data_IF_839392643403
#
_entry.id   IF_839392643403
#
_cell.length_a   1.000
_cell.length_b   1.000
_cell.length_c   1.000
_cell.angle_alpha   90.00
_cell.angle_beta   90.00
_cell.angle_gamma   90.00
#
_symmetry.space_group_name_H-M   'P 1'
#
loop_
_entity.id
_entity.type
_entity.pdbx_description
1 polymer ?
#
# COMPACT_ATOMS: atom_id res chain seq x y z
N UNK A 1 17.12 -10.78 15.18
CA UNK A 1 17.13 -9.51 14.31
C UNK A 1 15.82 -8.99 13.75
N UNK A 2 15.44 -7.64 13.81
CA UNK A 2 14.16 -7.50 12.76
C UNK A 2 14.21 -6.87 11.79
N UNK A 3 14.57 -7.73 10.61
CA UNK A 3 15.09 -7.60 8.92
C UNK A 3 13.84 -6.55 8.34
N UNK A 4 13.53 -5.13 8.66
CA UNK A 4 13.03 -4.25 7.40
C UNK A 4 13.69 -4.12 5.87
N UNK A 5 12.86 -4.80 5.22
CA UNK A 5 13.18 -4.18 3.69
C UNK A 5 13.39 -3.46 3.50
N UNK A 6 14.99 -3.05 2.61
CA UNK A 6 15.93 -2.19 2.33
C UNK A 6 15.06 -1.03 1.56
N UNK A 7 13.54 -1.40 1.08
CA UNK A 7 13.38 -0.25 0.13
C UNK A 7 11.96 0.37 1.26
N UNK A 8 12.11 -0.17 2.51
CA UNK A 8 11.46 0.79 3.44
C UNK A 8 12.47 1.82 4.25
N UNK A 9 13.72 1.05 4.36
CA UNK A 9 14.86 2.05 4.72
C UNK A 9 15.47 2.98 3.72
N UNK A 10 15.63 3.10 2.00
CA UNK A 10 15.86 3.82 1.32
C UNK A 10 15.01 4.96 0.94
N UNK A 11 13.82 4.90 1.31
CA UNK A 11 12.12 5.51 1.00
C UNK A 11 12.44 6.69 2.12
N UNK A 12 12.86 6.40 3.13
CA UNK A 12 12.63 7.21 4.53
C UNK A 12 13.73 8.55 4.03
N UNK A 13 14.40 8.25 3.48
CA UNK A 13 15.58 9.28 2.71
C UNK A 13 14.37 10.97 1.71
N UNK A 14 13.75 10.09 1.50
CA UNK A 14 12.64 10.87 0.32
C UNK A 14 11.82 11.81 1.11
N UNK A 15 11.89 12.17 2.15
CA UNK A 15 10.85 12.69 3.27
C UNK A 15 11.59 13.74 4.04
N UNK A 16 12.57 15.19 3.01
CA UNK A 16 12.39 16.36 3.07
C UNK A 16 11.48 16.79 3.02
N UNK A 17 9.90 16.66 3.17
CA UNK A 17 8.85 17.58 3.05
C UNK A 17 7.65 17.50 4.48
N UNK A 18 7.94 16.29 5.46
CA UNK A 18 7.43 15.94 6.20
C UNK A 18 7.20 16.48 7.48
N UNK A 19 7.29 17.79 7.63
CA UNK A 19 6.86 17.99 8.37
C UNK A 19 5.04 18.68 9.11
N UNK A 20 4.39 18.86 7.48
CA UNK A 20 3.31 19.35 7.70
C UNK A 20 2.09 17.95 8.13
N UNK A 21 2.54 16.74 7.18
CA UNK A 21 2.38 15.55 7.14
C UNK A 21 2.54 14.96 8.79
N UNK A 22 3.60 14.98 9.24
CA UNK A 22 4.09 14.45 10.39
C UNK A 22 3.37 15.03 11.70
N UNK A 23 3.35 16.61 11.70
CA UNK A 23 2.21 17.37 12.63
C UNK A 23 0.87 16.66 12.48
N UNK A 24 0.05 16.33 10.86
CA UNK A 24 -1.25 15.46 10.89
C UNK A 24 -1.12 14.26 11.31
N UNK A 25 -0.17 13.76 11.52
CA UNK A 25 -0.42 12.12 11.55
C UNK A 25 -0.15 12.21 12.96
N UNK A 26 0.49 12.84 13.93
CA UNK A 26 0.93 13.20 15.82
C UNK A 26 -0.59 13.69 16.11
N UNK A 27 -1.75 14.49 15.30
CA UNK A 27 -2.76 15.14 15.96
C UNK A 27 -3.96 13.73 15.21
N UNK A 28 -3.79 12.61 14.68
CA UNK A 28 -4.45 12.06 14.29
C UNK A 28 -5.17 10.71 15.33
N UNK A 29 -4.59 10.97 16.51
CA UNK A 29 -5.03 10.09 17.56
C UNK A 29 -6.59 10.80 18.37
N UNK A 30 -7.40 10.13 18.17
CA UNK A 30 -8.58 10.40 19.10
C UNK A 30 -8.66 9.08 20.13
N UNK A 31 -8.19 9.57 21.22
CA UNK A 31 -8.34 9.07 22.30
C UNK A 31 -9.41 8.07 23.10
N UNK A 32 -10.73 8.59 22.22
CA UNK A 32 -12.10 8.86 22.59
C UNK A 32 -12.55 7.45 21.94
N UNK A 33 -12.10 6.95 20.61
CA UNK A 33 -12.50 5.73 19.78
C UNK A 33 -11.24 4.61 19.90
N UNK A 34 -11.19 4.25 21.20
CA UNK A 34 -10.92 3.24 21.61
C UNK A 34 -9.75 2.08 20.47
N UNK A 35 -8.60 2.68 19.99
CA UNK A 35 -7.72 1.60 19.45
C UNK A 35 -6.18 1.92 20.52
N UNK A 36 -6.35 1.06 21.51
CA UNK A 36 -5.16 1.18 22.50
C UNK A 36 -3.59 0.42 21.89
N UNK A 37 -3.90 0.22 20.38
CA UNK A 37 -2.18 0.40 19.21
C UNK A 37 -1.73 1.18 19.31
N UNK A 38 -0.22 1.59 19.37
CA UNK A 38 0.49 2.52 19.26
C UNK A 38 0.70 2.33 17.71
N UNK A 39 1.26 3.15 16.65
CA UNK A 39 1.97 3.31 15.69
C UNK A 39 2.92 2.49 15.23
N UNK A 40 3.45 2.57 16.52
CA UNK A 40 4.69 1.17 16.38
C UNK A 40 3.86 -0.04 16.38
N UNK A 41 3.15 -0.54 17.01
CA UNK A 41 2.21 -1.78 17.09
C UNK A 41 1.67 -1.87 15.64
N UNK A 42 0.97 -0.98 14.90
CA UNK A 42 0.23 -0.55 13.68
C UNK A 42 1.15 -1.04 12.70
N UNK A 43 2.56 -0.54 12.44
CA UNK A 43 3.59 -0.78 11.88
C UNK A 43 3.99 -2.28 12.01
N UNK A 44 3.89 -2.59 13.14
CA UNK A 44 4.67 -4.29 13.39
C UNK A 44 3.94 -5.29 12.31
N UNK A 45 2.40 -5.04 12.76
CA UNK A 45 1.31 -5.76 12.61
C UNK A 45 1.50 -5.28 10.29
N UNK A 46 1.55 -4.22 9.80
CA UNK A 46 1.97 -4.04 8.65
C UNK A 46 2.96 -4.95 7.73
N UNK A 47 4.26 -4.79 8.76
CA UNK A 47 5.65 -5.33 8.36
C UNK A 47 5.06 -6.88 8.40
N UNK A 48 4.72 -7.32 9.65
CA UNK A 48 4.23 -8.84 9.91
C UNK A 48 3.14 -9.33 9.72
N UNK A 49 2.20 -9.64 8.44
CA UNK A 49 0.78 -9.83 8.45
C UNK A 49 0.58 -11.13 9.35
N UNK A 50 -0.58 -10.88 9.96
CA UNK A 50 -0.89 -12.06 10.51
C UNK A 50 -1.13 -13.22 10.33
N UNK A 51 -1.21 -14.35 10.60
CA UNK A 51 -1.11 -15.74 10.33
C UNK A 51 -2.37 -15.99 10.74
N UNK A 52 -3.26 -16.61 9.80
CA UNK A 52 -4.30 -17.16 9.81
C UNK A 52 -4.57 -17.62 11.71
N UNK A 53 -5.78 -16.60 11.84
CA UNK A 53 -5.93 -17.03 13.66
C UNK A 53 -7.15 -17.95 13.16
N UNK A 54 -8.06 -18.03 12.55
CA UNK A 54 -9.15 -19.31 12.29
C UNK A 54 -8.66 -20.54 12.68
N UNK A 55 -9.46 -21.10 13.90
CA UNK A 55 -9.22 -22.53 14.18
C UNK A 55 -10.54 -23.05 14.49
N UNK A 56 -10.62 -24.24 13.75
CA UNK A 56 -11.78 -25.45 14.00
C UNK A 56 -12.35 -25.28 15.52
N UNK A 57 -11.19 -25.39 16.27
CA UNK A 57 -11.42 -25.87 18.01
C UNK A 57 -11.82 -24.13 18.84
N UNK A 58 -13.21 -24.37 19.75
CA UNK A 58 -13.55 -23.48 19.92
C UNK A 58 -12.10 -22.92 21.52
N UNK A 59 -12.21 -21.95 21.15
CA UNK A 59 -11.26 -21.21 22.48
C UNK A 59 -10.09 -21.15 21.95
N UNK A 60 -9.18 -22.22 21.26
CA UNK A 60 -8.24 -21.60 20.71
C UNK A 60 -7.77 -20.45 19.55
N UNK A 61 -9.34 -19.87 19.22
CA UNK A 61 -8.90 -18.76 18.45
C UNK A 61 -8.77 -17.57 18.90
N UNK A 62 -8.93 -17.68 20.62
CA UNK A 62 -8.46 -16.14 21.25
C UNK A 62 -7.04 -16.44 22.11
N UNK A 63 -6.71 -17.56 22.38
CA UNK A 63 -5.61 -17.62 22.81
C UNK A 63 -4.41 -17.42 21.68
N UNK A 64 -4.50 -17.67 20.21
CA UNK A 64 -3.69 -17.48 19.18
C UNK A 64 -3.79 -16.56 19.12
N UNK A 65 -4.60 -15.36 19.31
CA UNK A 65 -4.91 -13.52 19.11
C UNK A 65 -4.08 -13.14 20.35
N UNK A 66 -4.37 -13.98 21.65
CA UNK A 66 -3.23 -12.84 22.52
C UNK A 66 -1.69 -13.44 22.06
N UNK A 67 -1.24 -14.14 21.83
CA UNK A 67 -0.03 -14.59 20.86
C UNK A 67 0.48 -13.84 19.92
N UNK A 68 -0.85 -14.07 18.67
CA UNK A 68 -0.28 -12.66 18.04
C UNK A 68 0.03 -11.54 18.38
N UNK A 69 -0.63 -10.73 19.13
CA UNK A 69 -0.22 -9.64 20.01
C UNK A 69 0.93 -9.33 21.12
N UNK A 70 1.35 -10.82 21.78
CA UNK A 70 2.30 -10.70 22.24
C UNK A 70 3.31 -10.29 21.26
N UNK A 71 3.42 -11.24 19.91
CA UNK A 71 4.64 -11.38 19.31
C UNK A 71 4.44 -9.17 18.27
N UNK A 72 3.34 -9.03 17.94
CA UNK A 72 3.25 -7.25 17.75
C UNK A 72 3.91 -6.20 18.60
N UNK A 73 3.58 -6.96 20.12
CA UNK A 73 4.22 -6.31 21.25
C UNK A 73 5.98 -6.06 21.21
N UNK A 74 6.39 -7.26 20.88
CA UNK A 74 7.63 -7.63 21.24
C UNK A 74 8.19 -6.53 19.64
N UNK A 75 7.83 -7.09 18.57
CA UNK A 75 8.70 -6.37 17.38
C UNK A 75 8.39 -4.78 17.39
N UNK A 76 7.09 -4.24 18.25
CA UNK A 76 7.64 -2.77 18.40
C UNK A 76 8.07 -1.97 19.57
N UNK A 77 8.37 -3.15 20.27
CA UNK A 77 9.49 -2.85 21.02
C UNK A 77 11.14 -2.74 20.45
N UNK A 78 10.90 -4.05 19.74
CA UNK A 78 12.11 -3.92 19.05
C UNK A 78 12.25 -2.54 17.99
N UNK A 79 11.16 -2.39 17.57
CA UNK A 79 11.36 -0.89 16.29
C UNK A 79 11.96 0.35 17.18
N UNK A 80 11.63 0.49 18.59
CA UNK A 80 11.48 1.60 19.37
C UNK A 80 12.71 1.25 19.77
N UNK A 81 13.92 0.04 19.74
CA UNK A 81 14.72 0.44 20.20
C UNK A 81 15.82 0.49 19.30
N UNK A 82 15.24 0.29 18.09
CA UNK A 82 16.71 0.52 16.64
C UNK A 82 16.27 1.74 15.97
N UNK A 83 14.88 2.07 16.05
CA UNK A 83 14.57 3.49 15.38
C UNK A 83 14.00 4.38 15.92
N UNK A 84 14.26 5.81 15.78
CA UNK A 84 14.17 7.05 16.40
C UNK A 84 12.17 6.78 16.09
N UNK A 85 11.54 7.83 16.88
CA UNK A 85 10.05 8.19 16.29
C UNK A 85 9.55 8.94 14.99
N UNK A 86 10.87 9.33 15.13
CA UNK A 86 10.58 10.19 13.26
C UNK A 86 10.91 8.94 11.90
N UNK A 87 11.43 8.04 12.29
CA UNK A 87 12.24 6.86 11.37
C UNK A 87 11.07 5.97 11.48
N UNK A 88 10.51 5.76 12.72
CA UNK A 88 8.74 4.92 12.70
C UNK A 88 8.00 5.60 12.01
N UNK A 89 7.60 6.72 12.11
CA UNK A 89 6.58 7.50 11.57
C UNK A 89 6.76 7.21 9.92
N UNK A 90 7.87 7.62 9.30
CA UNK A 90 8.01 7.76 7.92
C UNK A 90 7.88 6.32 7.50
N UNK A 91 8.57 5.17 8.08
CA UNK A 91 7.98 3.73 8.02
C UNK A 91 6.87 3.36 7.91
N UNK A 92 5.97 3.89 8.57
CA UNK A 92 4.61 4.00 8.75
C UNK A 92 3.55 4.31 7.83
N UNK A 93 4.08 5.65 7.65
CA UNK A 93 3.21 6.62 6.49
C UNK A 93 3.69 5.88 5.05
N UNK A 94 5.32 5.25 4.60
CA UNK A 94 5.32 4.34 3.83
C UNK A 94 4.87 2.89 3.52
N UNK A 95 4.34 2.15 4.84
CA UNK A 95 3.31 1.11 4.76
C UNK A 95 2.30 1.30 4.42
N UNK A 96 1.29 1.89 4.94
CA UNK A 96 0.14 2.49 5.69
C UNK A 96 -1.12 2.24 4.40
N UNK A 97 -2.18 1.39 4.66
CA UNK A 97 -2.77 1.51 3.32
C UNK A 97 -3.84 2.94 3.38
N UNK A 98 -4.43 3.46 2.40
CA UNK A 98 -5.07 4.94 2.54
C UNK A 98 -6.02 4.62 1.65
N UNK A 99 -7.04 3.00 1.23
CA UNK A 99 -7.73 2.79 0.25
C UNK A 99 -7.11 3.26 -1.69
N UNK A 100 -8.43 2.94 -2.25
CA UNK A 100 -8.20 3.25 -3.80
C UNK A 100 -6.82 2.38 -4.25
N UNK A 101 -6.66 1.11 -3.50
CA UNK A 101 -5.42 0.58 -3.96
C UNK A 101 -3.85 1.56 -3.78
N UNK A 102 -3.82 2.24 -2.83
CA UNK A 102 -2.64 3.17 -2.12
C UNK A 102 -2.03 2.35 -1.64
N UNK A 103 -1.04 2.52 -0.99
CA UNK A 103 0.12 2.00 0.09
C UNK A 103 1.32 2.91 -0.06
N UNK A 104 1.19 3.49 1.04
CA UNK A 104 2.25 4.59 1.33
C UNK A 104 1.30 5.83 1.16
N UNK A 105 1.94 6.94 1.43
CA UNK A 105 1.92 8.66 1.03
C UNK A 105 2.08 8.88 -0.37
N UNK A 106 2.96 8.05 -0.71
CA UNK A 106 3.53 8.51 -2.23
C UNK A 106 1.97 8.19 -3.08
N UNK A 107 1.68 6.87 -3.18
CA UNK A 107 0.81 6.12 -3.99
C UNK A 107 -0.45 6.87 -3.50
N UNK A 108 -0.57 7.59 -2.34
CA UNK A 108 -1.89 7.78 -1.75
C UNK A 108 -2.16 9.45 -2.61
N UNK A 109 -1.16 10.08 -2.49
CA UNK A 109 -0.89 11.80 -2.79
C UNK A 109 -1.17 12.23 -4.52
N UNK A 110 -0.51 10.56 -5.21
CA UNK A 110 -0.72 10.18 -6.23
C UNK A 110 -1.99 9.67 -7.24
N UNK A 111 -2.55 9.14 -6.67
CA UNK A 111 -4.04 8.18 -6.41
C UNK A 111 -5.24 9.86 -6.04
N UNK A 112 -5.27 10.73 -4.70
CA UNK A 112 -6.20 11.36 -5.10
C UNK A 112 -6.26 12.16 -5.27
N UNK A 113 -4.62 13.27 -5.66
CA UNK A 113 -4.52 14.64 -5.98
C UNK A 113 -3.26 14.62 -7.01
N UNK A 114 -2.75 13.45 -7.72
CA UNK A 114 -2.05 13.94 -8.39
C UNK A 114 -0.53 14.87 -8.30
N UNK A 115 -0.22 14.81 -7.01
CA UNK A 115 0.99 15.55 -6.45
C UNK A 115 1.69 14.74 -6.09
N UNK A 116 3.17 15.27 -5.75
CA UNK A 116 3.99 14.45 -4.85
C UNK A 116 3.75 14.75 -3.17
N UNK A 117 4.42 14.05 -2.22
CA UNK A 117 3.72 14.37 -0.85
C UNK A 117 4.36 15.82 -0.15
N UNK A 118 5.00 15.97 -1.13
CA UNK A 118 6.49 17.80 -1.29
C UNK A 118 5.20 18.85 -1.21
N UNK A 119 4.25 18.34 -2.02
CA UNK A 119 3.23 19.51 -3.30
C UNK A 119 2.00 19.51 -2.13
N UNK A 120 2.01 18.70 -1.35
CA UNK A 120 0.61 18.43 -0.71
C UNK A 120 0.13 20.02 0.07
N UNK A 121 -1.05 20.37 0.00
CA UNK A 121 -1.14 21.36 0.70
C UNK A 121 -1.98 21.04 2.23
N UNK A 122 -2.15 21.43 3.18
CA UNK A 122 -2.50 21.49 4.71
C UNK A 122 -3.58 20.05 4.47
N UNK A 123 -4.94 20.89 3.71
CA UNK A 123 -6.11 20.44 3.94
C UNK A 123 -6.55 18.65 3.22
N UNK A 124 -5.24 18.84 2.03
CA UNK A 124 -4.96 17.54 1.60
C UNK A 124 -4.25 16.29 2.43
N UNK A 125 -3.09 17.24 3.32
CA UNK A 125 -2.50 16.54 3.82
C UNK A 125 -3.32 15.75 5.09
N UNK A 126 -4.14 16.65 5.77
CA UNK A 126 -4.96 16.28 6.51
C UNK A 126 -6.12 15.41 5.98
N UNK A 127 -6.55 15.45 5.02
CA UNK A 127 -7.91 14.64 4.13
C UNK A 127 -7.20 13.03 4.22
N UNK A 128 -5.76 13.17 3.77
CA UNK A 128 -4.77 12.00 3.47
C UNK A 128 -5.05 10.99 5.14
N UNK A 129 -4.44 11.35 6.52
CA UNK A 129 -3.86 10.97 7.55
C UNK A 129 -5.70 11.20 7.91
N UNK A 130 -6.74 11.39 7.68
CA UNK A 130 -8.04 11.07 8.11
C UNK A 130 -8.43 9.98 7.93
N UNK A 131 -8.47 9.76 6.69
CA UNK A 131 -8.51 8.10 5.97
C UNK A 131 -7.82 7.21 6.52
N UNK A 132 -6.37 6.85 7.30
CA UNK A 132 -5.63 6.30 7.76
C UNK A 132 -6.23 5.33 8.73
N UNK A 133 -7.53 6.19 9.31
CA UNK A 133 -8.29 5.35 10.30
C UNK A 133 -9.12 4.57 10.23
N UNK A 134 -10.17 4.93 8.97
CA UNK A 134 -10.88 4.03 8.28
C UNK A 134 -10.78 4.06 6.70
N UNK A 135 -9.99 3.66 6.06
CA UNK A 135 -9.43 4.03 4.51
C UNK A 135 -10.79 3.97 3.42
N UNK A 136 -11.88 2.95 3.51
CA UNK A 136 -13.39 3.02 2.93
C UNK A 136 -13.99 4.02 3.48
N UNK A 137 -14.46 4.20 4.97
CA UNK A 137 -15.10 5.08 5.26
C UNK A 137 -14.84 6.74 5.40
N UNK A 138 -13.77 7.26 5.09
CA UNK A 138 -13.56 8.07 4.80
C UNK A 138 -12.92 8.80 3.58
N UNK A 139 -12.96 7.76 2.42
CA UNK A 139 -12.46 7.88 1.39
C UNK A 139 -13.36 9.11 0.51
N UNK A 140 -12.15 10.33 0.14
CA UNK A 140 -13.26 11.27 -0.10
C UNK A 140 -14.02 11.11 -1.53
N UNK A 141 -13.35 10.01 -2.63
CA UNK A 141 -14.70 9.95 -3.24
C UNK A 141 -15.35 9.22 -3.32
N UNK A 142 -15.56 8.09 -2.37
CA UNK A 142 -16.97 7.11 -2.00
C UNK A 142 -17.19 7.98 -1.02
N UNK A 143 -17.22 8.51 0.12
CA UNK A 143 -18.02 9.28 0.74
C UNK A 143 -17.72 11.00 1.58
N UNK A 144 -17.62 11.65 0.94
CA UNK A 144 -17.29 13.32 0.94
C UNK A 144 -17.62 14.07 2.00
N UNK A 145 -18.74 13.80 2.58
CA UNK A 145 -19.10 13.87 3.61
C UNK A 145 -18.37 13.77 5.34
N UNK A 146 -18.15 12.19 5.17
CA UNK A 146 -17.54 11.71 6.12
C UNK A 146 -15.80 12.16 6.03
N UNK A 147 -15.36 11.89 4.84
CA UNK A 147 -13.78 12.98 4.83
C UNK A 147 -14.09 14.00 5.08
N UNK A 148 -14.57 15.16 4.80
CA UNK A 148 -14.69 16.20 5.35
C UNK A 148 -14.49 16.47 6.57
N UNK A 149 -15.64 15.61 6.91
CA UNK A 149 -15.85 15.67 8.54
C UNK A 149 -14.46 15.45 9.39
N UNK A 150 -14.19 14.14 8.86
CA UNK A 150 -12.62 13.33 9.45
C UNK A 150 -11.54 14.29 9.15
N UNK A 151 -11.14 15.05 8.13
CA UNK A 151 -10.69 16.18 7.49
C UNK A 151 -10.46 16.92 8.90
N UNK A 152 -11.74 17.91 8.99
CA UNK A 152 -11.79 19.02 9.81
C UNK A 152 -11.54 18.59 11.56
N UNK A 153 -11.80 17.56 11.63
CA UNK A 153 -11.42 17.14 13.17
C UNK A 153 -9.71 16.82 12.99
N UNK A 154 -8.80 16.48 12.03
CA UNK A 154 -7.48 16.23 12.02
C UNK A 154 -7.28 17.68 12.41
N UNK A 155 -7.60 18.77 11.63
CA UNK A 155 -7.52 20.14 11.62
C UNK A 155 -7.34 20.76 13.01
N UNK A 156 -8.71 20.77 13.26
CA UNK A 156 -8.77 20.48 15.20
C UNK A 156 -8.08 20.20 15.83
N UNK A 157 -7.19 19.08 15.86
CA UNK A 157 -6.07 18.73 16.77
C UNK A 157 -4.62 18.87 16.51
N UNK A 158 -4.61 19.66 14.96
CA UNK A 158 -3.37 20.54 14.56
C UNK A 158 -3.24 21.91 15.10
N UNK A 159 -4.59 22.43 15.56
CA UNK A 159 -4.50 23.32 15.80
C UNK A 159 -4.45 23.81 17.44
N UNK A 160 -4.72 22.53 17.94
CA UNK A 160 -4.41 22.20 19.86
C UNK A 160 -3.41 21.66 19.65
N UNK A 161 -2.90 21.30 19.25
CA UNK A 161 -0.85 20.57 19.26
C UNK A 161 -0.40 22.48 18.51
N UNK A 162 -1.07 23.20 18.65
CA UNK A 162 0.23 24.37 18.20
C UNK A 162 0.61 24.31 16.74
N UNK A 163 0.44 23.61 15.74
CA UNK A 163 0.60 23.67 14.66
C UNK A 163 -0.11 24.87 13.51
N UNK A 164 -1.17 25.07 14.03
CA UNK A 164 -2.21 25.93 13.23
C UNK A 164 -2.51 27.18 14.58
N UNK A 165 -2.70 28.33 14.13
CA UNK A 165 -3.54 29.14 14.53
C UNK A 165 -5.04 28.91 14.39
N UNK A 166 -5.72 29.82 15.07
CA UNK A 166 -7.82 29.65 15.11
C UNK A 166 -8.05 30.06 13.82
N UNK A 167 -7.27 30.86 13.46
CA UNK A 167 -7.42 31.60 11.84
C UNK A 167 -7.45 30.89 10.72
N UNK A 168 -6.29 30.34 10.76
CA UNK A 168 -5.69 29.52 9.54
C UNK A 168 -6.72 27.80 9.84
N UNK A 169 -7.11 27.51 11.13
CA UNK A 169 -8.05 26.72 11.12
C UNK A 169 -8.81 26.33 10.32
N UNK A 170 -9.83 27.93 10.47
CA UNK A 170 -11.44 28.56 10.59
C UNK A 170 -10.85 28.85 8.35
N UNK A 171 -10.02 29.23 8.80
CA UNK A 171 -9.96 29.28 6.90
C UNK A 171 -10.03 27.87 6.23
N UNK A 172 -9.24 27.04 7.16
CA UNK A 172 -8.83 25.78 5.95
C UNK A 172 -10.00 25.08 5.94
N UNK A 173 -10.82 25.22 6.85
CA UNK A 173 -12.12 24.35 7.55
C UNK A 173 -13.50 24.48 6.06
N UNK A 174 -13.60 25.77 5.70
CA UNK A 174 -14.27 26.28 4.21
C UNK A 174 -13.73 25.65 2.93
N UNK A 175 -12.18 25.43 3.03
CA UNK A 175 -11.86 24.51 1.84
C UNK A 175 -12.97 23.17 1.22
N UNK A 176 -12.83 23.00 0.11
CA UNK A 176 -13.86 21.76 -0.06
C UNK A 176 -13.13 20.52 -0.13
N UNK A 177 -12.93 19.67 -0.11
CA UNK A 177 -12.14 18.24 -0.23
C UNK A 177 -12.04 18.02 -1.72
N UNK A 178 -11.25 18.25 -2.71
CA UNK A 178 -11.03 18.49 -4.17
C UNK A 178 -10.27 16.95 -4.41
N UNK A 179 -10.96 16.34 -5.00
CA UNK A 179 -10.64 15.03 -5.82
C UNK A 179 -10.78 14.89 -6.84
N UNK A 180 -10.85 15.89 -7.73
CA UNK A 180 -11.15 15.73 -9.55
C UNK A 180 -9.98 15.30 -10.28
N UNK A 181 -9.05 15.26 -9.39
CA UNK A 181 -7.64 14.73 -10.48
C UNK A 181 -7.34 12.90 -9.97
N UNK A 182 -8.77 12.33 -8.96
CA UNK A 182 -8.69 11.40 -8.55
C UNK A 182 -8.07 10.18 -9.80
N UNK A 183 -7.49 9.37 -9.62
CA UNK A 183 -6.97 8.12 -10.88
C UNK A 183 -6.83 7.40 -9.44
N UNK A 184 -7.36 5.96 -9.94
CA UNK A 184 -7.19 4.46 -8.93
C UNK A 184 -5.66 3.94 -9.96
N UNK A 185 -4.31 4.34 -9.36
CA UNK A 185 -3.24 3.66 -9.49
C UNK A 185 -3.65 1.98 -9.84
N UNK A 186 -3.97 1.37 -10.85
CA UNK A 186 -4.23 0.21 -10.94
C UNK A 186 -2.73 -0.53 -11.62
N UNK A 187 -2.72 -1.36 -10.88
CA UNK A 187 -1.18 -2.12 -11.38
C UNK A 187 -1.54 -2.28 -13.15
N UNK A 188 -2.43 -2.43 -13.54
CA UNK A 188 -2.24 -2.30 -15.00
C UNK A 188 -2.20 -0.78 -15.13
N UNK A 189 -2.03 0.03 -14.52
CA UNK A 189 -1.88 1.56 -14.90
C UNK A 189 -0.31 1.49 -15.60
N UNK A 190 -0.15 2.58 -16.55
CA UNK A 190 0.97 3.16 -17.37
C UNK A 190 1.30 1.86 -18.39
N UNK A 191 2.44 1.87 -19.24
CA UNK A 191 2.91 1.65 -20.03
C UNK A 191 2.88 -0.27 -20.14
N UNK A 192 2.43 -0.72 -21.64
CA UNK A 192 2.49 -1.90 -21.50
C UNK A 192 1.57 -2.80 -20.74
N UNK A 193 -0.03 -2.63 -20.14
CA UNK A 193 -0.89 -2.85 -19.09
C UNK A 193 -1.22 -4.74 -19.67
N UNK A 194 -1.42 -4.70 -20.93
CA UNK A 194 -1.59 -6.60 -21.31
C UNK A 194 -0.05 -7.13 -21.30
N UNK A 195 1.36 -5.98 -21.33
CA UNK A 195 2.47 -7.63 -21.34
C UNK A 195 2.69 -7.71 -19.43
N UNK A 196 1.90 -6.70 -19.11
CA UNK A 196 2.00 -6.78 -16.94
C UNK A 196 1.86 -7.61 -16.77
N UNK A 197 0.22 -7.92 -17.51
CA UNK A 197 -0.67 -8.68 -17.27
C UNK A 197 -0.27 -10.54 -17.35
N UNK A 198 0.26 -10.12 -18.72
CA UNK A 198 0.10 -11.50 -18.71
C UNK A 198 1.68 -12.06 -18.44
N UNK A 199 3.25 -10.95 -18.44
CA UNK A 199 4.10 -11.27 -17.14
C UNK A 199 3.67 -11.93 -16.08
N UNK A 200 3.05 -10.95 -15.16
CA UNK A 200 2.37 -11.84 -13.50
C UNK A 200 1.49 -13.17 -13.77
N UNK A 201 0.60 -13.63 -14.63
CA UNK A 201 0.06 -14.42 -15.05
C UNK A 201 1.26 -15.75 -15.24
N UNK A 202 2.32 -15.22 -16.24
CA UNK A 202 3.14 -16.31 -16.29
C UNK A 202 4.56 -16.86 -14.72
N UNK A 203 4.27 -15.48 -14.37
CA UNK A 203 5.11 -15.81 -12.68
C UNK A 203 4.54 -16.62 -11.89
N UNK A 204 3.40 -16.84 -11.64
CA UNK A 204 2.44 -17.03 -10.62
C UNK A 204 1.32 -18.60 -11.44
N UNK A 205 1.91 -18.98 -12.44
CA UNK A 205 1.71 -19.92 -12.64
C UNK A 205 1.90 -21.07 -11.84
N UNK A 206 1.46 -22.24 -11.58
CA UNK A 206 1.87 -23.17 -10.62
C UNK A 206 2.02 -24.49 -11.68
N UNK A 207 2.85 -25.40 -11.36
CA UNK A 207 2.76 -26.74 -11.88
C UNK A 207 1.59 -27.45 -12.17
N UNK A 208 1.60 -27.49 -13.61
CA UNK A 208 0.17 -28.51 -14.42
C UNK A 208 -0.06 -29.64 -13.93
N UNK A 209 -1.34 -30.03 -13.64
CA UNK A 209 -2.26 -31.47 -13.00
C UNK A 209 -2.80 -31.97 -13.89
N UNK A 210 -2.82 -32.85 -14.51
CA UNK A 210 -3.31 -33.77 -15.26
C UNK A 210 -5.50 -33.67 -15.03
N UNK A 211 -5.37 -33.24 -13.86
CA UNK A 211 -7.27 -33.18 -13.25
C UNK A 211 -7.60 -32.14 -13.57
N UNK A 212 -6.57 -30.67 -13.77
CA UNK A 212 -6.93 -29.15 -13.35
C UNK A 212 -7.09 -29.52 -15.24
N UNK A 213 -7.20 -29.68 -16.52
CA UNK A 213 -7.03 -29.96 -18.31
C UNK A 213 -8.52 -30.93 -18.51
N UNK A 214 -9.01 -30.61 -19.43
CA UNK A 214 -9.86 -31.44 -20.01
C UNK A 214 -9.40 -31.98 -20.99
N UNK A 215 -8.37 -31.25 -22.07
CA UNK A 215 -7.55 -31.94 -23.04
C UNK A 215 -6.27 -32.55 -22.34
N UNK A 216 -5.89 -33.85 -23.13
CA UNK A 216 -4.68 -34.25 -22.79
C UNK A 216 -3.62 -33.20 -23.41
N UNK A 217 -3.49 -32.45 -24.61
CA UNK A 217 -2.69 -31.76 -25.82
C UNK A 217 -2.42 -30.78 -24.51
N UNK A 218 -3.52 -29.82 -23.79
CA UNK A 218 -3.37 -28.74 -23.10
C UNK A 218 -2.26 -29.09 -22.03
N UNK A 219 -2.36 -29.76 -21.58
CA UNK A 219 -2.12 -30.72 -20.20
C UNK A 219 -0.33 -30.58 -20.73
N UNK A 220 -0.15 -31.47 -21.48
CA UNK A 220 1.28 -31.59 -22.20
C UNK A 220 2.03 -30.50 -22.55
N UNK A 221 1.26 -29.26 -23.87
CA UNK A 221 1.63 -28.00 -23.99
C UNK A 221 2.25 -27.78 -22.39
N UNK A 222 1.58 -27.26 -21.31
CA UNK A 222 2.15 -26.59 -20.27
C UNK A 222 2.62 -27.17 -19.33
N UNK A 223 2.89 -28.85 -19.76
CA UNK A 223 3.63 -29.25 -18.67
C UNK A 223 4.77 -29.16 -19.80
N UNK A 224 5.19 -29.34 -20.72
CA UNK A 224 6.72 -28.77 -21.75
C UNK A 224 7.13 -27.30 -20.94
N UNK A 225 6.30 -26.33 -21.49
CA UNK A 225 5.63 -25.25 -20.70
C UNK A 225 6.55 -24.98 -19.71
N UNK A 226 6.07 -25.44 -18.45
CA UNK A 226 6.26 -25.85 -17.36
C UNK A 226 8.16 -26.39 -16.95
N UNK A 227 9.08 -26.90 -18.48
CA UNK A 227 9.76 -27.51 -18.22
C UNK A 227 10.53 -26.82 -18.78
N UNK A 228 10.36 -25.76 -19.95
CA UNK A 228 11.49 -25.24 -20.84
C UNK A 228 11.51 -23.99 -20.52
N UNK A 229 10.09 -23.10 -20.30
CA UNK A 229 10.42 -22.04 -20.17
C UNK A 229 10.78 -21.17 -18.50
N UNK A 230 11.77 -21.16 -18.28
CA UNK A 230 12.03 -20.75 -16.95
C UNK A 230 11.57 -19.37 -16.11
N UNK A 231 10.38 -18.67 -16.73
CA UNK A 231 10.04 -17.21 -16.39
C UNK A 231 8.50 -18.26 -15.96
N UNK A 232 7.84 -19.21 -16.74
CA UNK A 232 6.48 -19.86 -16.23
C UNK A 232 6.48 -20.36 -15.20
N UNK A 233 5.87 -20.00 -14.07
CA UNK A 233 5.90 -20.83 -12.74
C UNK A 233 6.94 -20.48 -11.40
N UNK A 234 8.00 -19.29 -12.14
CA UNK A 234 8.89 -18.81 -11.57
C UNK A 234 8.58 -18.26 -9.99
N UNK A 235 7.39 -18.05 -9.77
CA UNK A 235 7.27 -18.01 -7.70
C UNK A 235 7.20 -19.18 -7.22
N UNK A 236 6.63 -20.18 -8.35
CA UNK A 236 6.70 -21.56 -7.54
C UNK A 236 7.94 -22.45 -7.35
N UNK A 237 8.42 -22.48 -8.61
CA UNK A 237 10.01 -22.79 -8.82
C UNK A 237 10.87 -22.40 -7.94
N UNK A 238 10.45 -21.00 -7.09
CA UNK A 238 12.21 -20.52 -6.73
C UNK A 238 11.54 -20.33 -5.09
N UNK A 239 12.26 -20.00 -4.29
CA UNK A 239 12.16 -19.41 -2.92
C UNK A 239 12.97 -19.14 -2.10
N UNK A 240 12.65 -18.13 -1.25
CA UNK A 240 13.50 -17.78 -0.40
C UNK A 240 14.64 -18.09 0.42
N UNK A 241 16.04 -17.60 0.56
CA UNK A 241 16.56 -18.00 1.57
C UNK A 241 16.14 -18.88 2.70
N UNK A 242 14.47 -18.08 3.34
CA UNK A 242 13.85 -18.60 4.74
C UNK A 242 13.45 -20.05 4.16
N UNK A 243 12.85 -20.30 2.52
CA UNK A 243 11.80 -21.13 2.51
C UNK A 243 10.49 -20.73 2.26
N UNK A 244 10.56 -19.06 2.21
CA UNK A 244 8.73 -18.96 1.93
C UNK A 244 8.96 -18.52 0.72
N UNK A 245 7.79 -18.05 -0.14
CA UNK A 245 7.29 -17.69 -1.31
C UNK A 245 8.24 -16.87 -1.62
N UNK A 246 8.62 -16.31 -2.93
CA UNK A 246 8.54 -14.89 -3.49
C UNK A 246 7.10 -13.85 -3.24
N UNK A 247 7.29 -13.02 -2.93
CA UNK A 247 5.26 -11.92 -3.47
C UNK A 247 6.38 -11.02 -4.57
N UNK A 248 5.40 -10.83 -5.79
CA UNK A 248 5.48 -10.06 -6.71
C UNK A 248 6.13 -8.37 -6.10
N UNK A 249 4.90 -8.21 -5.51
CA UNK A 249 4.61 -6.71 -5.01
C UNK A 249 5.37 -6.22 -3.92
N UNK A 250 6.06 -7.39 -3.27
CA UNK A 250 6.58 -7.05 -1.56
C UNK A 250 7.84 -6.60 -1.93
N UNK A 251 8.57 -7.93 -2.48
CA UNK A 251 10.03 -8.65 -2.30
C UNK A 251 10.85 -7.44 -3.28
N UNK A 252 10.28 -6.66 -4.25
CA UNK A 252 11.29 -5.72 -4.68
C UNK A 252 12.15 -6.28 -6.08
N UNK A 253 11.46 -7.22 -6.98
CA UNK A 253 11.80 -7.99 -8.15
C UNK A 253 12.36 -7.35 -8.88
N UNK A 254 13.34 -7.14 -10.26
CA UNK A 254 13.64 -6.73 -10.82
C UNK A 254 13.63 -7.48 -12.07
N UNK A 255 12.59 -7.33 -12.54
CA UNK A 255 12.26 -7.95 -13.95
C UNK A 255 12.64 -6.93 -15.31
N UNK A 256 13.98 -7.66 -16.06
CA UNK A 256 14.20 -7.11 -17.27
C UNK A 256 13.13 -7.44 -18.46
N UNK A 257 12.83 -7.02 -19.77
CA UNK A 257 12.70 -6.78 -20.55
C UNK A 257 13.07 -6.65 -21.91
N UNK A 258 12.89 -7.13 -23.43
CA UNK A 258 13.43 -6.81 -24.30
C UNK A 258 12.32 -5.66 -24.86
N UNK A 259 11.00 -5.06 -24.54
CA UNK A 259 10.60 -4.15 -24.90
C UNK A 259 10.79 -2.62 -24.51
N UNK A 260 11.20 -2.05 -25.60
CA UNK A 260 11.21 -0.16 -26.04
C UNK A 260 10.11 0.57 -25.56
N UNK A 261 10.59 1.27 -24.29
CA UNK A 261 9.91 2.31 -23.84
C UNK A 261 9.42 2.90 -24.69
N UNK A 262 9.57 3.47 -25.41
CA UNK A 262 9.53 4.83 -26.71
C UNK A 262 8.71 3.52 -28.03
N UNK A 263 9.04 2.35 -28.24
CA UNK A 263 7.86 1.30 -29.02
C UNK A 263 6.87 1.42 -28.98
N UNK A 264 6.66 1.31 -27.44
CA UNK A 264 5.55 0.47 -26.38
C UNK A 264 4.29 1.92 -26.34
N UNK A 265 5.28 3.05 -26.58
CA UNK A 265 4.31 4.16 -25.90
C UNK A 265 3.87 4.48 -27.86
N UNK A 266 4.59 4.79 -28.71
CA UNK A 266 3.70 4.89 -29.94
C UNK A 266 2.89 3.91 -29.79
N UNK A 267 3.08 2.43 -29.51
CA UNK A 267 1.83 1.90 -30.28
C UNK A 267 0.58 1.49 -29.76
N UNK A 268 0.37 2.23 -28.12
CA UNK A 268 -0.47 2.37 -27.21
C UNK A 268 -1.31 3.73 -27.82
N UNK A 269 -0.38 4.73 -27.85
CA UNK A 269 -1.05 5.71 -28.78
C UNK A 269 -1.74 5.52 -30.02
N UNK A 270 -0.97 5.55 -30.72
CA UNK A 270 -1.56 4.62 -32.40
C UNK A 270 -2.97 3.62 -32.12
N UNK A 271 -3.18 2.88 -30.89
CA UNK A 271 -4.33 2.41 -30.86
C UNK A 271 -5.11 3.10 -30.40
N UNK A 272 -5.04 3.87 -29.48
CA UNK A 272 -5.78 5.07 -28.74
C UNK A 272 -6.40 6.15 -29.78
N UNK A 273 -5.60 6.41 -30.88
CA UNK A 273 -5.97 7.26 -32.69
C UNK A 273 -6.88 6.68 -33.04
N UNK A 274 -6.93 5.31 -33.48
CA UNK A 274 -7.49 4.44 -34.17
C UNK A 274 -8.44 3.73 -33.80
N UNK A 275 -9.01 3.51 -32.51
CA UNK A 275 -10.08 2.45 -32.20
C UNK A 275 -10.73 3.55 -30.74
N UNK A 276 -10.14 4.44 -30.07
CA UNK A 276 -10.78 5.82 -29.30
C UNK A 276 -11.66 6.33 -30.06
N UNK A 277 -11.74 6.35 -31.51
CA UNK A 277 -12.91 7.08 -31.83
C UNK A 277 -14.15 6.96 -32.45
N UNK A 278 -14.32 5.69 -31.74
CA UNK A 278 -15.85 5.34 -31.91
C UNK A 278 -16.90 5.76 -30.76
#
# INVERSE_FOLDING_TARGET
MVVIPRELQSRAAYFGAGERYRAAAACSRDSSQGGGSTITQQLAKTLYPRADVSSKVPGWSKVKMVWVKLKEWITAVKLERNYTKDEIMDMYMNAVFFGSNAYGVKAASQTFFAKNPSDLTIEESATLVGMVNKPTRYNPVINPDKSLQRRNFVIGQMEKAGYLTEAQRDSIRQIPVNVSAHQVMDHNAGLGPYFKDMLIRTMKARKPKRSDYYYAEDYAADSLRWETDGIYGWLDKNRKADGSQYDLYRDGLRIYSTIDKNMQRYAEEAVAEHLGKD
#
